data_IF_114219270539
#
_entry.id   IF_114219270539
#
_cell.length_a   1.000
_cell.length_b   1.000
_cell.length_c   1.000
_cell.angle_alpha   90.00
_cell.angle_beta   90.00
_cell.angle_gamma   90.00
#
_symmetry.space_group_name_H-M   'P 1'
#
loop_
_entity.id
_entity.type
_entity.pdbx_description
1 polymer ?
#
# COMPACT_ATOMS: atom_id res chain seq x y z
N UNK A 1 7.86 -1.44 -33.57
CA UNK A 1 6.57 -2.26 -32.63
C UNK A 1 7.20 -2.71 -31.28
N UNK A 2 7.51 -3.92 -31.49
CA UNK A 2 8.23 -4.68 -30.32
C UNK A 2 9.25 -3.91 -29.26
N UNK A 3 9.93 -2.92 -30.17
CA UNK A 3 11.02 -2.06 -28.97
C UNK A 3 10.33 -0.95 -28.00
N UNK A 4 9.19 -1.03 -28.28
CA UNK A 4 8.68 0.39 -28.29
C UNK A 4 7.27 -0.48 -27.06
N UNK A 5 7.34 -1.75 -26.82
CA UNK A 5 6.51 -2.47 -26.28
C UNK A 5 7.73 -3.05 -25.32
N UNK A 6 8.67 -3.41 -25.12
CA UNK A 6 9.48 -3.59 -24.29
C UNK A 6 10.13 -2.49 -23.60
N UNK A 7 10.38 -1.32 -24.62
CA UNK A 7 10.89 -0.26 -23.74
C UNK A 7 9.71 0.09 -22.61
N UNK A 8 8.40 0.24 -23.37
CA UNK A 8 7.00 0.09 -21.74
C UNK A 8 6.97 -0.34 -20.90
N UNK A 9 7.55 -1.75 -21.09
CA UNK A 9 7.26 -2.95 -19.85
C UNK A 9 8.51 -2.18 -19.07
N UNK A 10 9.84 -2.43 -19.88
CA UNK A 10 10.86 -2.19 -18.56
C UNK A 10 10.87 -0.93 -17.95
N UNK A 11 10.22 0.33 -18.58
CA UNK A 11 9.86 1.75 -17.64
C UNK A 11 8.94 1.32 -16.55
N UNK A 12 8.06 -0.10 -15.94
CA UNK A 12 7.74 -0.09 -15.30
C UNK A 12 8.27 -1.58 -14.39
N UNK A 13 9.29 -1.99 -14.83
CA UNK A 13 9.71 -3.15 -14.26
C UNK A 13 9.98 -3.06 -12.39
N UNK A 14 10.45 -1.91 -12.55
CA UNK A 14 10.45 -1.58 -10.95
C UNK A 14 9.34 -1.55 -9.63
N UNK A 15 8.31 -0.98 -10.42
CA UNK A 15 7.03 -1.40 -9.54
C UNK A 15 6.17 -2.81 -9.86
N UNK A 16 6.45 -3.50 -10.75
CA UNK A 16 6.04 -4.70 -10.91
C UNK A 16 7.01 -5.63 -9.59
N UNK A 17 8.39 -5.71 -9.86
CA UNK A 17 8.73 -6.41 -8.44
C UNK A 17 8.30 -5.79 -7.31
N UNK A 18 8.11 -4.19 -7.04
CA UNK A 18 7.88 -3.94 -5.58
C UNK A 18 6.59 -4.97 -5.32
N UNK A 19 5.54 -4.79 -6.58
CA UNK A 19 4.38 -5.64 -6.25
C UNK A 19 3.92 -7.15 -5.79
N UNK A 20 5.06 -7.85 -6.44
CA UNK A 20 5.23 -8.88 -5.80
C UNK A 20 6.65 -8.93 -4.17
N UNK A 21 6.90 -8.17 -4.04
CA UNK A 21 7.43 -8.33 -2.67
C UNK A 21 6.22 -8.04 -1.92
N UNK A 22 5.49 -6.80 -1.94
CA UNK A 22 4.22 -6.74 -1.06
C UNK A 22 3.26 -7.56 -1.48
N UNK A 23 3.44 -8.31 -2.29
CA UNK A 23 2.23 -9.78 -1.49
C UNK A 23 2.99 -10.68 -1.31
N UNK A 24 4.17 -10.83 -0.76
CA UNK A 24 5.45 -11.86 -0.30
C UNK A 24 5.40 -11.05 1.57
N UNK A 25 5.06 -9.98 1.75
CA UNK A 25 5.66 -8.89 2.91
C UNK A 25 4.02 -9.06 3.63
N UNK A 26 2.69 -9.05 3.07
CA UNK A 26 1.85 -8.97 3.48
C UNK A 26 1.76 -10.41 4.14
N UNK A 27 1.73 -11.65 3.04
CA UNK A 27 1.82 -12.74 4.14
C UNK A 27 2.62 -13.17 4.95
N UNK A 28 4.13 -12.76 5.40
CA UNK A 28 4.73 -12.55 5.88
C UNK A 28 4.50 -11.84 7.29
N UNK A 29 4.06 -10.98 7.23
CA UNK A 29 3.53 -9.33 8.12
C UNK A 29 2.57 -10.40 8.85
N UNK A 30 1.72 -10.71 8.24
CA UNK A 30 0.42 -11.58 9.12
C UNK A 30 0.72 -12.78 9.75
N UNK A 31 1.31 -13.69 8.96
CA UNK A 31 1.63 -14.71 9.54
C UNK A 31 2.51 -15.09 10.96
N UNK A 32 3.94 -14.33 10.34
CA UNK A 32 4.67 -14.06 11.28
C UNK A 32 4.31 -13.60 12.93
N UNK A 33 2.86 -12.80 13.12
CA UNK A 33 2.23 -12.37 14.02
C UNK A 33 2.39 -10.84 14.12
N UNK A 34 3.25 -10.14 13.46
CA UNK A 34 3.55 -8.96 13.09
C UNK A 34 2.36 -8.07 13.08
N UNK A 35 1.37 -8.37 12.32
CA UNK A 35 0.08 -7.70 12.08
C UNK A 35 -0.72 -7.72 12.96
N UNK A 36 -0.99 -8.91 13.30
CA UNK A 36 -2.08 -9.23 14.74
C UNK A 36 -1.34 -8.44 15.97
N UNK A 37 -0.14 -8.99 16.02
CA UNK A 37 0.31 -7.68 16.79
C UNK A 37 0.35 -5.72 17.62
N UNK A 38 0.41 -5.65 15.77
CA UNK A 38 0.54 -4.39 15.19
C UNK A 38 -1.19 -3.73 16.36
N UNK A 39 -2.30 -4.96 15.34
CA UNK A 39 -3.86 -4.99 15.66
C UNK A 39 -4.00 -4.77 17.32
N UNK A 40 -3.34 -5.32 18.43
CA UNK A 40 -3.09 -6.14 19.50
C UNK A 40 -3.52 -4.88 19.90
N UNK A 41 -2.37 -3.88 20.17
CA UNK A 41 -1.43 -2.71 20.79
C UNK A 41 -2.49 -1.89 20.12
N UNK A 42 -2.33 -1.81 18.61
CA UNK A 42 -3.05 -0.25 18.06
C UNK A 42 -4.41 -0.43 18.40
N UNK A 43 -5.45 -1.17 18.84
CA UNK A 43 -7.03 -0.94 19.43
C UNK A 43 -6.28 -0.11 20.73
N UNK A 44 -5.82 -0.45 21.30
CA UNK A 44 -5.51 -0.08 22.67
C UNK A 44 -5.10 1.31 22.98
N UNK A 45 -4.21 1.84 21.86
CA UNK A 45 -3.55 3.30 21.79
C UNK A 45 -4.49 4.08 20.67
N UNK A 46 -4.90 4.00 19.84
CA UNK A 46 -5.65 4.78 18.73
C UNK A 46 -7.37 4.75 19.67
N UNK A 47 -7.65 6.16 19.77
CA UNK A 47 -8.71 6.29 20.01
C UNK A 47 -9.85 5.95 18.78
N UNK A 48 -11.22 5.38 18.63
CA UNK A 48 -11.77 4.96 18.06
C UNK A 48 -12.34 7.14 16.60
N UNK A 49 -12.50 7.22 17.51
CA UNK A 49 -13.26 9.02 17.29
C UNK A 49 -12.13 9.62 16.27
N UNK A 50 -11.21 9.66 16.90
CA UNK A 50 -9.88 10.16 16.28
C UNK A 50 -9.23 9.09 14.94
N UNK A 51 -9.40 7.95 15.02
CA UNK A 51 -9.06 6.84 14.01
C UNK A 51 -8.49 7.34 12.42
N UNK A 52 -9.33 7.69 12.26
CA UNK A 52 -9.68 8.17 10.44
C UNK A 52 -8.16 8.93 10.38
N UNK A 53 -8.25 9.94 11.28
CA UNK A 53 -7.31 11.62 11.66
C UNK A 53 -5.93 11.09 11.85
N UNK A 54 -6.02 10.39 12.79
CA UNK A 54 -4.50 9.72 13.09
C UNK A 54 -4.14 8.66 11.79
N UNK A 55 -4.71 7.66 11.17
CA UNK A 55 -4.89 7.36 10.41
C UNK A 55 -3.59 7.84 9.17
N UNK A 56 -4.74 9.06 8.24
CA UNK A 56 -4.27 9.79 7.59
C UNK A 56 -2.80 10.30 7.49
N UNK A 57 -2.98 11.26 8.84
CA UNK A 57 -1.57 12.02 9.34
C UNK A 57 -0.24 10.90 9.54
N UNK A 58 -0.44 9.55 10.36
CA UNK A 58 0.46 8.53 10.35
C UNK A 58 1.08 8.07 9.32
N UNK A 59 0.10 8.08 7.61
CA UNK A 59 0.64 7.47 6.58
C UNK A 59 1.01 8.75 6.13
N UNK A 60 0.41 9.77 6.28
CA UNK A 60 1.19 10.96 5.43
C UNK A 60 2.90 11.26 6.04
N UNK A 61 2.90 11.35 7.25
CA UNK A 61 4.58 11.46 7.50
C UNK A 61 5.53 10.07 7.44
N UNK A 62 4.50 8.97 7.47
CA UNK A 62 5.48 7.88 6.68
C UNK A 62 6.09 7.88 5.00
N UNK A 63 4.70 8.44 4.59
CA UNK A 63 5.07 8.63 3.34
C UNK A 63 5.97 9.80 2.68
N UNK A 64 6.25 10.57 3.89
CA UNK A 64 7.05 12.10 3.45
C UNK A 64 8.38 11.02 3.56
N UNK A 65 8.63 10.66 4.68
CA UNK A 65 9.60 9.70 5.20
C UNK A 65 10.15 9.10 3.71
N UNK A 66 9.23 7.66 3.36
CA UNK A 66 9.86 6.81 2.89
C UNK A 66 9.86 7.39 0.86
N UNK A 67 9.26 8.51 0.70
CA UNK A 67 9.25 8.97 -0.40
C UNK A 67 8.54 7.93 -1.61
N UNK A 68 7.79 6.74 -1.09
CA UNK A 68 6.32 6.12 -1.51
C UNK A 68 5.10 5.73 -1.12
N UNK A 69 4.13 5.94 -1.43
CA UNK A 69 2.94 5.25 -1.25
C UNK A 69 2.66 4.22 -1.32
N UNK A 70 3.41 3.49 -1.97
CA UNK A 70 3.25 2.23 -1.89
C UNK A 70 3.74 1.36 -1.20
N UNK A 71 4.81 1.68 -0.32
CA UNK A 71 5.85 0.77 0.99
C UNK A 71 5.41 1.65 1.93
N UNK A 72 4.55 2.80 2.01
CA UNK A 72 3.32 3.07 3.12
C UNK A 72 2.26 2.32 3.64
N UNK A 73 1.60 2.04 1.98
CA UNK A 73 0.32 1.35 2.32
C UNK A 73 0.41 -0.11 2.78
N UNK A 74 1.41 -0.48 1.98
CA UNK A 74 2.37 -2.50 2.06
C UNK A 74 2.93 -2.29 3.50
N UNK A 75 2.95 -1.57 4.58
CA UNK A 75 3.66 -1.92 5.45
C UNK A 75 2.64 -1.48 6.58
N UNK A 76 2.73 0.08 6.71
CA UNK A 76 1.85 0.35 8.03
C UNK A 76 0.23 0.46 7.61
N UNK A 77 -0.32 0.69 6.50
CA UNK A 77 -1.46 0.52 5.90
C UNK A 77 -2.42 -0.64 6.41
N UNK A 78 -1.47 -1.59 6.06
CA UNK A 78 -2.21 -3.31 6.46
C UNK A 78 -2.56 -3.08 8.04
N UNK A 79 -1.50 -2.74 8.67
CA UNK A 79 -1.97 -2.94 10.27
C UNK A 79 -2.85 -1.77 10.40
N UNK A 80 -2.95 -0.55 9.88
CA UNK A 80 -4.42 0.32 9.89
C UNK A 80 -5.23 -0.29 9.40
N UNK A 81 -5.13 -0.85 8.83
CA UNK A 81 -6.68 -1.69 7.80
C UNK A 81 -7.24 -2.66 9.12
N UNK A 82 -6.53 -2.99 9.42
CA UNK A 82 -6.99 -4.34 10.73
C UNK A 82 -7.35 -3.54 12.21
N UNK A 83 -6.45 -2.35 12.43
CA UNK A 83 -6.84 -1.84 13.59
C UNK A 83 -8.84 -0.96 13.41
N UNK A 84 -8.89 -0.53 11.82
CA UNK A 84 -9.96 -0.01 11.96
C UNK A 84 -11.32 -0.79 11.44
N UNK A 85 -10.76 -1.69 11.03
CA UNK A 85 -11.87 -2.88 11.07
C UNK A 85 -12.29 -3.60 12.44
N UNK A 86 -11.38 -3.58 13.25
CA UNK A 86 -11.36 -3.76 14.81
C UNK A 86 -12.54 -2.76 15.24
N UNK A 87 -12.40 -1.78 15.67
CA UNK A 87 -13.12 -0.43 15.81
C UNK A 87 -14.53 -0.13 15.09
N UNK A 88 -14.77 -1.28 13.76
CA UNK A 88 -16.08 -1.07 13.57
C UNK A 88 -16.14 -0.20 11.93
N UNK A 89 -15.12 0.94 11.67
CA UNK A 89 -14.93 1.51 10.38
C UNK A 89 -15.06 0.67 9.10
N UNK A 90 -15.75 0.85 8.29
CA UNK A 90 -15.82 -0.11 7.01
C UNK A 90 -14.53 0.54 5.98
N UNK A 91 -14.61 -0.32 5.36
CA UNK A 91 -13.30 -0.68 4.33
C UNK A 91 -12.94 0.71 3.87
N UNK A 92 -14.05 1.25 3.20
CA UNK A 92 -13.29 2.29 2.29
C UNK A 92 -12.94 3.74 2.94
N UNK A 93 -13.48 3.55 4.50
CA UNK A 93 -13.47 5.02 5.33
C UNK A 93 -11.55 4.54 5.50
N UNK A 94 -11.75 3.50 5.70
CA UNK A 94 -10.21 3.19 6.14
C UNK A 94 -8.74 3.68 5.31
N UNK A 95 -9.73 2.32 4.05
CA UNK A 95 -8.64 2.80 2.81
C UNK A 95 -8.73 3.93 2.28
N UNK A 96 -9.83 5.22 2.01
CA UNK A 96 -9.29 6.39 2.09
C UNK A 96 -8.76 7.07 2.88
N UNK A 97 -8.60 7.19 3.84
CA UNK A 97 -7.21 7.65 5.29
C UNK A 97 -6.14 7.13 4.83
N UNK A 98 -6.05 5.67 4.90
CA UNK A 98 -4.51 5.48 4.44
C UNK A 98 -4.23 6.09 2.82
N UNK A 99 -4.49 5.92 1.87
CA UNK A 99 -4.54 6.43 0.31
C UNK A 99 -4.16 7.73 0.48
N UNK A 100 -5.34 8.38 1.06
CA UNK A 100 -4.82 9.99 1.31
C UNK A 100 -3.64 10.77 2.08
N UNK A 101 -3.79 9.83 3.22
CA UNK A 101 -1.56 10.40 3.79
C UNK A 101 -0.76 9.77 3.01
N UNK A 102 -0.62 8.55 2.29
CA UNK A 102 -0.26 7.81 1.45
C UNK A 102 0.21 8.43 0.20
N UNK A 103 -0.30 9.33 -0.32
CA UNK A 103 -0.13 10.03 -1.57
C UNK A 103 -0.27 11.78 -1.49
N UNK A 104 -0.37 12.61 0.03
CA UNK A 104 0.14 13.41 0.11
C UNK A 104 1.57 13.40 0.38
N UNK A 105 1.96 12.68 1.17
CA UNK A 105 3.35 12.16 1.32
C UNK A 105 4.06 11.88 0.07
N UNK A 106 3.79 11.21 -0.60
CA UNK A 106 4.85 10.83 -1.93
C UNK A 106 4.46 12.02 -2.47
N UNK A 107 3.75 13.15 -2.74
CA UNK A 107 3.63 14.47 -3.10
C UNK A 107 4.52 15.44 -3.42
N UNK A 108 4.98 15.19 -1.71
CA UNK A 108 5.54 16.46 -0.99
C UNK A 108 6.85 15.98 -0.37
N UNK A 109 7.01 14.41 -0.76
CA UNK A 109 8.34 13.92 -0.38
C UNK A 109 9.52 14.48 -1.40
N UNK A 110 10.73 14.69 -1.06
CA UNK A 110 11.97 14.99 -2.47
C UNK A 110 12.66 13.69 -2.36
N UNK A 111 12.20 12.93 -1.64
CA UNK A 111 12.56 11.18 -2.08
C UNK A 111 11.38 10.76 -3.16
N UNK A 112 10.14 11.12 -3.53
CA UNK A 112 9.91 10.63 -4.31
C UNK A 112 9.75 10.40 -5.67
N UNK A 113 10.04 8.94 -6.16
CA UNK A 113 10.46 9.30 -7.46
C UNK A 113 9.50 9.82 -9.13
N UNK A 114 8.19 10.21 -8.29
CA UNK A 114 7.42 10.88 -9.07
C UNK A 114 7.53 12.43 -9.33
N UNK A 115 7.83 13.25 -7.93
CA UNK A 115 8.05 14.22 -7.65
C UNK A 115 9.06 14.72 -8.02
N UNK A 116 10.34 13.53 -8.09
CA UNK A 116 11.54 14.25 -8.93
C UNK A 116 11.58 13.79 -10.33
N UNK A 117 11.04 12.92 -11.09
CA UNK A 117 10.46 12.74 -12.79
C UNK A 117 9.79 14.00 -13.30
N UNK A 118 8.52 14.97 -12.40
CA UNK A 118 7.94 15.53 -12.60
C UNK A 118 8.71 17.35 -12.73
N UNK A 119 9.71 17.16 -11.69
CA UNK A 119 10.58 18.29 -11.61
C UNK A 119 11.88 18.39 -12.81
N UNK A 120 12.00 17.10 -12.92
CA UNK A 120 13.23 16.90 -14.16
C UNK A 120 12.51 17.24 -15.60
N UNK A 121 11.51 16.59 -15.65
CA UNK A 121 10.74 16.81 -17.27
C UNK A 121 10.06 18.46 -17.53
N UNK A 122 10.07 19.24 -16.18
CA UNK A 122 9.44 20.63 -15.97
C UNK A 122 10.56 21.43 -15.87
N UNK A 123 12.52 21.01 -16.43
CA UNK A 123 12.89 21.59 -15.94
C UNK A 123 12.95 23.19 -14.89
N UNK A 124 12.22 22.27 -13.70
CA UNK A 124 12.29 23.17 -12.36
C UNK A 124 12.76 22.39 -11.08
N UNK A 125 13.75 23.34 -10.27
CA UNK A 125 14.42 22.69 -9.50
C UNK A 125 13.16 22.22 -8.31
N UNK A 126 14.02 20.61 -7.75
CA UNK A 126 12.71 20.19 -7.40
C UNK A 126 12.40 20.68 -5.81
N UNK A 127 12.42 21.68 -4.96
CA UNK A 127 12.34 22.41 -4.25
C UNK A 127 10.80 23.31 -4.31
N UNK A 128 11.51 23.82 -5.57
CA UNK A 128 10.18 25.14 -6.14
C UNK A 128 9.25 23.74 -6.53
N UNK A 129 9.70 22.77 -7.07
CA UNK A 129 8.19 22.17 -7.75
C UNK A 129 7.45 21.76 -6.44
N UNK A 130 8.17 20.98 -5.52
CA UNK A 130 7.42 20.78 -4.14
C UNK A 130 6.75 21.89 -3.47
N UNK A 131 7.24 23.17 -3.27
CA UNK A 131 6.54 24.65 -3.03
C UNK A 131 5.08 24.89 -4.09
N UNK A 132 5.71 24.58 -4.89
CA UNK A 132 4.29 24.66 -5.60
C UNK A 132 2.98 23.67 -5.55
N UNK A 133 3.59 22.37 -5.38
CA UNK A 133 2.58 21.47 -4.84
C UNK A 133 1.56 21.40 -3.79
N UNK A 134 2.48 22.46 -3.06
CA UNK A 134 1.65 22.14 -1.28
C UNK A 134 1.15 23.17 -1.31
N UNK A 135 0.77 24.31 -2.63
CA UNK A 135 -0.45 25.28 -2.59
C UNK A 135 -1.25 24.46 -2.72
N UNK A 136 -1.73 23.18 -3.66
CA UNK A 136 -3.20 22.77 -3.38
C UNK A 136 -2.96 21.46 -2.49
N UNK A 137 -1.67 20.97 -2.42
CA UNK A 137 -1.72 19.57 -1.69
C UNK A 137 -2.09 19.72 -0.31
N UNK A 138 -1.70 20.63 0.32
CA UNK A 138 -1.98 21.24 1.94
C UNK A 138 -3.36 21.53 2.22
N UNK A 139 -4.09 22.57 1.82
CA UNK A 139 -5.40 22.51 1.67
C UNK A 139 -6.09 21.26 1.26
N UNK A 140 -6.27 20.73 0.32
CA UNK A 140 -6.75 19.52 -0.22
C UNK A 140 -6.46 18.59 1.45
N UNK A 141 -5.23 18.33 1.94
CA UNK A 141 -5.13 17.41 2.65
C UNK A 141 -6.32 18.12 4.05
N UNK A 142 -6.23 19.42 4.65
CA UNK A 142 -6.47 20.09 5.48
C UNK A 142 -8.29 19.59 5.63
N UNK A 143 -9.04 19.75 4.13
CA UNK A 143 -10.24 19.72 3.96
C UNK A 143 -10.58 18.26 4.13
N UNK A 144 -9.96 17.12 3.49
CA UNK A 144 -9.35 15.89 3.91
C UNK A 144 -9.55 15.46 5.66
N UNK A 145 -8.97 15.98 6.32
CA UNK A 145 -8.55 15.47 7.56
C UNK A 145 -10.12 16.01 8.65
N UNK A 146 -10.66 17.22 8.05
CA UNK A 146 -11.97 18.14 8.63
C UNK A 146 -13.12 17.05 8.47
N UNK A 147 -12.95 16.49 6.89
CA UNK A 147 -14.18 15.11 6.76
C UNK A 147 -13.95 14.04 7.45
N UNK A 148 -12.66 13.76 7.65
CA UNK A 148 -12.31 12.34 8.48
C UNK A 148 -12.25 12.78 9.78
N UNK A 149 -12.51 14.15 10.01
CA UNK A 149 -12.82 14.38 11.62
C UNK A 149 -14.39 14.00 11.92
N UNK A 150 -14.98 14.78 11.14
CA UNK A 150 -16.40 14.59 11.12
C UNK A 150 -17.11 13.24 11.01
N UNK A 151 -16.67 12.43 10.24
CA UNK A 151 -16.63 11.27 10.06
C UNK A 151 -16.39 9.80 11.05
N UNK A 152 -15.06 10.25 11.73
CA UNK A 152 -15.15 9.85 13.01
C UNK A 152 -15.94 10.25 14.09
N UNK A 153 -15.80 11.28 14.65
CA UNK A 153 -17.20 11.85 15.52
C UNK A 153 -18.56 11.42 15.32
N UNK A 154 -18.75 11.11 14.15
CA UNK A 154 -20.20 10.45 13.21
C UNK A 154 -20.41 9.18 13.37
N UNK A 155 -19.17 8.62 14.38
CA UNK A 155 -18.94 6.69 13.82
C UNK A 155 -19.38 6.65 15.79
N UNK A 156 -20.46 5.80 15.57
CA UNK A 156 -21.12 5.42 16.82
C UNK A 156 -19.89 4.46 17.28
N UNK A 157 -18.82 4.24 18.55
CA UNK A 157 -18.08 3.99 18.87
C UNK A 157 -18.52 2.48 18.87
N UNK A 158 -17.78 1.54 18.42
CA UNK A 158 -18.59 -0.44 18.98
C UNK A 158 -17.74 -0.79 20.03
N UNK A 159 -19.19 -1.72 20.32
CA UNK A 159 -19.58 -1.86 21.56
C UNK A 159 -17.82 -2.79 21.73
N UNK A 160 -17.77 -2.13 23.37
CA UNK A 160 -16.25 -2.34 23.72
C UNK A 160 -16.21 -4.11 23.86
N UNK A 161 -17.22 -5.32 23.75
CA UNK A 161 -17.77 -6.41 23.85
C UNK A 161 -16.68 -6.87 22.70
N UNK A 162 -17.13 -6.58 21.51
CA UNK A 162 -16.73 -6.63 19.96
C UNK A 162 -15.19 -6.32 20.07
N UNK A 163 -14.39 -5.93 20.43
CA UNK A 163 -13.12 -5.43 20.45
C UNK A 163 -12.32 -6.49 21.33
N UNK A 164 -13.04 -6.25 22.89
CA UNK A 164 -12.67 -7.86 23.29
C UNK A 164 -12.67 -9.11 23.11
N UNK A 165 -13.58 -9.20 22.10
CA UNK A 165 -13.49 -10.52 21.66
C UNK A 165 -12.60 -10.46 20.10
N UNK A 166 -12.25 -9.60 19.32
CA UNK A 166 -11.17 -9.61 18.11
C UNK A 166 -10.18 -9.61 19.09
N UNK A 167 -9.46 -9.03 20.04
CA UNK A 167 -8.70 -9.16 20.92
C UNK A 167 -8.13 -10.23 21.53
N UNK A 168 -9.46 -11.25 21.85
CA UNK A 168 -9.14 -12.17 22.57
C UNK A 168 -8.69 -13.47 21.34
N UNK A 169 -9.49 -13.35 20.22
CA UNK A 169 -9.59 -14.16 19.28
C UNK A 169 -7.96 -14.23 18.30
N UNK A 170 -7.25 -12.79 18.11
CA UNK A 170 -6.50 -12.35 17.78
C UNK A 170 -5.07 -13.48 18.83
N UNK A 171 -5.42 -13.29 19.86
CA UNK A 171 -4.55 -13.41 20.88
C UNK A 171 -4.03 -15.85 21.22
N UNK A 172 -5.39 -16.06 20.97
CA UNK A 172 -5.82 -17.30 20.94
C UNK A 172 -4.67 -17.92 20.17
N UNK A 173 -5.14 -17.31 18.35
CA UNK A 173 -4.30 -17.95 17.18
C UNK A 173 -2.94 -17.81 17.18
N UNK A 174 -2.90 -16.26 17.17
CA UNK A 174 -1.17 -15.93 17.36
C UNK A 174 -0.59 -15.85 18.65
N UNK A 175 0.76 -15.84 18.33
CA UNK A 175 1.68 -15.83 19.46
C UNK A 175 1.88 -14.08 19.68
N UNK A 176 1.51 -13.21 20.31
CA UNK A 176 1.61 -12.23 20.49
C UNK A 176 2.71 -11.83 21.44
N UNK A 177 3.52 -10.91 20.70
CA UNK A 177 4.75 -10.41 21.80
C UNK A 177 5.61 -9.29 21.54
N UNK A 178 5.95 -8.62 22.45
CA UNK A 178 6.56 -7.25 22.09
C UNK A 178 8.18 -7.24 21.49
N UNK A 179 8.25 -8.79 21.41
CA UNK A 179 9.83 -9.13 20.10
C UNK A 179 8.96 -8.72 18.44
N UNK A 180 8.06 -8.61 18.42
CA UNK A 180 7.11 -8.90 17.24
C UNK A 180 7.55 -7.43 16.56
N UNK A 181 7.82 -6.72 17.58
CA UNK A 181 8.01 -5.42 17.29
C UNK A 181 9.20 -4.82 16.32
N UNK A 182 9.86 -5.73 16.75
CA UNK A 182 11.07 -5.29 15.93
C UNK A 182 11.71 -5.22 14.57
N UNK A 183 10.52 -6.02 13.50
CA UNK A 183 10.21 -6.11 12.00
C UNK A 183 9.96 -4.72 11.57
N UNK A 184 8.39 -3.96 12.22
CA UNK A 184 8.26 -3.12 11.84
C UNK A 184 8.96 -1.93 12.11
N UNK A 185 9.92 -2.03 13.65
CA UNK A 185 10.92 -0.72 13.91
C UNK A 185 12.14 -0.77 13.17
N UNK A 186 12.33 -1.96 12.22
CA UNK A 186 14.15 -2.16 11.31
C UNK A 186 13.13 -1.83 10.19
N UNK A 187 11.73 -1.87 9.78
CA UNK A 187 11.35 -1.31 8.92
C UNK A 187 11.59 0.09 8.54
N UNK A 188 10.86 0.57 9.57
CA UNK A 188 11.03 2.29 9.62
C UNK A 188 12.36 2.77 9.85
N UNK A 189 13.26 2.07 10.31
CA UNK A 189 14.70 2.62 10.55
C UNK A 189 15.22 2.70 9.47
N UNK A 190 15.28 1.61 8.05
CA UNK A 190 15.74 1.10 7.05
C UNK A 190 15.04 2.42 6.29
N UNK A 191 13.74 2.81 6.17
CA UNK A 191 13.15 3.83 5.54
C UNK A 191 13.45 5.48 6.25
N UNK A 192 14.06 5.40 7.53
CA UNK A 192 14.85 6.90 8.14
C UNK A 192 16.14 6.47 7.33
N UNK A 193 16.90 5.44 7.19
CA UNK A 193 18.24 6.02 7.10
C UNK A 193 18.51 5.78 5.05
N UNK A 194 17.34 6.19 4.45
CA UNK A 194 16.33 6.37 2.98
C UNK A 194 17.39 5.01 2.24
N UNK A 195 17.25 4.02 2.37
CA UNK A 195 17.73 2.77 1.96
C UNK A 195 16.47 2.60 0.90
N UNK A 196 16.72 1.84 -0.68
CA UNK A 196 15.95 1.98 -1.44
C UNK A 196 14.48 0.95 -1.24
N UNK A 197 13.25 0.95 -1.82
CA UNK A 197 11.99 0.94 -1.04
C UNK A 197 11.89 -0.98 -1.67
N UNK A 198 12.57 -1.31 -2.51
CA UNK A 198 12.85 -3.08 -2.70
C UNK A 198 13.73 -3.32 -1.65
N UNK A 199 14.54 -3.07 -1.40
CA UNK A 199 15.74 -3.68 -0.15
C UNK A 199 14.84 -3.42 1.14
N UNK A 200 14.40 -2.18 1.58
CA UNK A 200 13.42 -2.38 2.54
C UNK A 200 12.43 -2.92 2.66
N UNK A 201 11.50 -3.28 1.49
CA UNK A 201 10.47 -4.19 1.69
C UNK A 201 11.17 -5.95 1.49
N UNK A 202 12.33 -6.00 1.11
CA UNK A 202 13.14 -7.14 1.17
C UNK A 202 13.04 -8.02 2.49
N UNK A 203 13.97 -7.03 3.03
CA UNK A 203 14.66 -7.50 4.05
C UNK A 203 13.59 -7.36 5.47
N UNK A 204 12.97 -6.55 5.50
CA UNK A 204 11.36 -6.70 6.14
C UNK A 204 10.57 -7.46 5.66
N UNK A 205 10.32 -9.03 5.11
CA UNK A 205 9.91 -9.91 4.34
C UNK A 205 10.65 -11.08 5.00
N UNK A 206 11.99 -10.91 5.03
CA UNK A 206 12.93 -11.83 5.32
C UNK A 206 13.31 -11.82 6.87
N UNK A 207 13.19 -10.70 7.16
CA UNK A 207 12.53 -10.79 8.99
C UNK A 207 11.37 -11.11 9.97
N UNK A 208 10.68 -10.84 9.00
CA UNK A 208 9.50 -10.99 9.29
C UNK A 208 8.81 -13.14 9.05
N UNK A 209 9.67 -13.39 7.95
CA UNK A 209 9.95 -15.08 7.84
C UNK A 209 10.98 -15.48 8.64
N UNK A 210 12.04 -14.89 9.39
CA UNK A 210 12.34 -15.90 10.25
C UNK A 210 12.01 -15.67 11.72
N UNK A 211 10.69 -14.40 11.87
CA UNK A 211 10.19 -14.11 13.28
C UNK A 211 8.90 -15.35 12.85
N UNK A 212 8.65 -15.74 11.59
CA UNK A 212 7.23 -16.51 11.82
C UNK A 212 8.18 -17.96 12.05
N UNK A 213 8.76 -18.08 11.39
CA UNK A 213 10.03 -19.64 11.87
C UNK A 213 9.92 -19.86 13.73
N UNK A 214 10.08 -18.26 14.01
CA UNK A 214 10.57 -19.21 15.39
C UNK A 214 9.41 -18.85 16.40
N UNK A 215 8.58 -17.75 16.15
CA UNK A 215 7.03 -17.26 17.10
C UNK A 215 6.24 -18.07 16.31
N UNK A 216 5.80 -18.46 14.93
CA UNK A 216 4.64 -18.93 14.88
C UNK A 216 4.96 -20.66 14.30
N UNK A 217 5.72 -21.53 14.51
CA UNK A 217 5.93 -22.80 14.08
C UNK A 217 4.39 -23.53 13.44
N UNK A 218 3.31 -23.65 14.80
CA UNK A 218 2.73 -24.08 14.77
C UNK A 218 1.29 -24.12 13.46
N UNK A 219 1.68 -22.87 13.31
CA UNK A 219 1.14 -22.03 12.11
C UNK A 219 1.46 -22.36 10.97
N UNK A 220 2.81 -22.31 10.69
CA UNK A 220 3.75 -22.84 9.19
C UNK A 220 3.24 -24.24 9.18
N UNK A 221 3.37 -25.12 10.23
CA UNK A 221 2.53 -26.26 9.95
C UNK A 221 1.54 -26.55 9.97
N UNK A 222 0.23 -25.80 10.11
CA UNK A 222 -0.81 -25.53 9.74
C UNK A 222 -1.19 -25.09 8.34
N UNK A 223 -0.09 -24.24 8.03
CA UNK A 223 -0.03 -24.36 5.90
C UNK A 223 0.12 -24.98 5.11
N UNK A 224 1.26 -25.37 6.40
CA UNK A 224 1.48 -26.86 5.05
C UNK A 224 1.06 -27.94 4.88
N UNK A 225 -0.29 -28.06 5.62
CA UNK A 225 -1.07 -28.91 5.17
C UNK A 225 -0.54 -30.29 6.06
N UNK A 226 -1.98 -31.40 5.87
CA UNK A 226 -1.56 -32.53 6.10
C UNK A 226 -0.71 -33.50 5.32
N UNK A 227 0.37 -34.49 6.19
CA UNK A 227 1.46 -35.28 5.70
C UNK A 227 2.57 -34.54 5.47
N UNK A 228 3.55 -33.42 5.97
CA UNK A 228 4.49 -33.35 6.17
C UNK A 228 4.90 -32.50 7.59
N UNK A 229 6.06 -33.26 8.41
CA UNK A 229 6.22 -32.86 9.35
C UNK A 229 7.27 -32.63 9.43
N UNK A 230 7.99 -31.94 10.61
CA UNK A 230 9.57 -31.28 10.95
C UNK A 230 9.87 -30.27 10.12
N UNK A 231 11.16 -30.34 9.73
CA UNK A 231 11.86 -29.04 8.78
C UNK A 231 11.23 -28.95 7.66
N UNK A 232 10.62 -30.08 6.67
CA UNK A 232 9.95 -30.07 5.37
C UNK A 232 8.57 -28.86 5.81
N UNK A 233 7.66 -29.15 6.69
CA UNK A 233 6.74 -28.64 7.41
C UNK A 233 6.69 -27.08 7.36
N UNK A 234 7.84 -27.13 8.21
CA UNK A 234 8.32 -25.58 8.14
C UNK A 234 8.89 -23.99 6.92
N UNK A 235 9.57 -25.39 6.49
CA UNK A 235 9.85 -24.57 4.47
C UNK A 235 8.55 -24.44 3.68
N UNK A 236 8.20 -25.56 4.02
CA UNK A 236 6.78 -25.74 2.86
C UNK A 236 5.64 -24.63 3.53
N UNK A 237 5.68 -24.42 4.97
CA UNK A 237 4.13 -23.66 5.27
C UNK A 237 5.29 -22.00 5.26
N UNK A 238 5.98 -21.65 5.41
CA UNK A 238 7.05 -20.72 4.83
C UNK A 238 7.19 -20.00 3.31
N UNK A 239 7.15 -21.01 2.45
CA UNK A 239 7.12 -21.05 1.27
C UNK A 239 5.18 -20.13 1.16
N UNK A 240 4.80 -21.30 1.63
CA UNK A 240 3.07 -21.05 1.26
C UNK A 240 2.66 -19.44 1.43
N UNK A 241 3.05 -19.09 2.65
CA UNK A 241 2.69 -18.04 3.17
C UNK A 241 3.60 -16.44 2.17
N UNK A 242 4.72 -16.59 1.81
CA UNK A 242 5.01 -15.95 1.21
C UNK A 242 4.74 -16.09 -0.66
N UNK A 243 4.18 -17.05 -1.27
CA UNK A 243 4.17 -17.29 -2.41
C UNK A 243 2.61 -17.71 -2.77
N UNK A 244 1.68 -18.25 -1.92
CA UNK A 244 0.40 -18.58 -1.79
C UNK A 244 -0.49 -17.48 -0.78
N UNK A 245 -1.78 -17.98 -0.77
CA UNK A 245 -2.40 -17.16 -0.19
C UNK A 245 -2.26 -18.14 1.56
N UNK A 246 -2.51 -17.52 2.50
CA UNK A 246 -2.89 -18.21 3.80
C UNK A 246 -4.33 -17.90 3.90
N UNK A 247 -5.55 -19.05 4.42
CA UNK A 247 -6.23 -18.83 5.32
C UNK A 247 -6.34 -19.40 6.30
N UNK A 248 -6.79 -19.20 7.45
CA UNK A 248 -6.49 -19.16 8.52
C UNK A 248 -8.34 -19.51 9.25
N UNK A 249 -8.28 -20.41 10.01
CA UNK A 249 -10.05 -20.46 10.37
C UNK A 249 -9.09 -19.95 12.27
N UNK A 250 -10.50 -19.18 12.20
CA UNK A 250 -10.66 -18.29 14.11
C UNK A 250 -12.40 -18.80 15.10
N UNK A 251 -12.63 -19.17 13.32
CA UNK A 251 -14.50 -19.37 13.70
C UNK A 251 -15.41 -17.83 14.05
N UNK A 252 -14.41 -17.21 13.61
CA UNK A 252 -15.29 -15.87 13.36
C UNK A 252 -15.04 -15.52 12.01
N UNK A 253 -16.24 -14.93 10.74
CA UNK A 253 -15.85 -14.61 9.52
C UNK A 253 -14.99 -13.54 9.46
N UNK A 254 -15.59 -12.34 9.77
CA UNK A 254 -14.76 -11.02 9.79
C UNK A 254 -12.75 -11.08 9.89
N UNK A 255 -13.07 -12.05 10.95
CA UNK A 255 -11.46 -12.28 11.06
C UNK A 255 -10.61 -13.04 10.48
N UNK A 256 -11.24 -14.05 10.48
CA UNK A 256 -10.54 -14.84 9.39
C UNK A 256 -10.80 -14.42 8.04
N UNK A 257 -11.21 -13.22 6.91
CA UNK A 257 -11.04 -12.66 6.28
C UNK A 257 -10.32 -11.50 6.14
N UNK A 258 -9.52 -11.18 7.87
CA UNK A 258 -8.33 -10.02 7.97
C UNK A 258 -7.64 -10.79 7.84
N UNK A 259 -7.47 -11.87 8.49
CA UNK A 259 -5.99 -12.45 8.84
C UNK A 259 -5.68 -12.96 7.40
N UNK A 260 -6.68 -13.72 6.56
CA UNK A 260 -6.07 -14.07 5.08
C UNK A 260 -5.18 -13.18 4.59
N UNK A 261 -4.29 -14.04 3.67
CA UNK A 261 -3.37 -13.16 2.88
C UNK A 261 -3.57 -14.30 1.57
N UNK A 262 -3.20 -13.11 -0.02
CA UNK A 262 -3.29 -13.44 -1.22
C UNK A 262 -1.32 -13.77 -1.64
N UNK A 263 -0.69 -13.54 -0.58
CA UNK A 263 0.31 -13.49 -0.67
C UNK A 263 1.12 -13.19 -2.58
N UNK A 264 2.01 -13.38 -2.94
CA UNK A 264 2.48 -13.02 -4.37
C UNK A 264 1.21 -13.26 -5.56
N UNK A 265 0.94 -14.50 -5.21
CA UNK A 265 0.09 -15.39 -6.14
C UNK A 265 -1.29 -13.91 -6.48
N UNK A 266 -1.60 -13.56 -4.69
CA UNK A 266 -2.68 -12.24 -5.13
C UNK A 266 -2.31 -10.87 -6.24
N UNK A 267 -1.41 -10.93 -6.36
CA UNK A 267 -0.53 -9.54 -7.02
C UNK A 267 -0.68 -10.02 -8.59
N UNK A 268 -0.83 -11.30 -9.00
CA UNK A 268 -0.13 -11.56 -10.42
C UNK A 268 -1.49 -10.94 -11.10
N UNK A 269 -2.80 -11.05 -11.11
CA UNK A 269 -3.75 -10.15 -11.71
C UNK A 269 -3.25 -8.70 -12.18
N UNK A 270 -3.28 -8.14 -11.28
CA UNK A 270 -2.73 -6.69 -10.87
C UNK A 270 -1.63 -6.61 -12.03
N UNK A 271 -0.21 -7.38 -11.73
CA UNK A 271 0.63 -7.66 -12.83
C UNK A 271 0.49 -7.55 -13.65
N UNK A 272 -0.61 -8.92 -14.13
CA UNK A 272 -0.88 -8.91 -15.57
C UNK A 272 -1.89 -7.82 -16.04
N UNK A 273 -2.10 -6.99 -15.48
CA UNK A 273 -3.14 -5.86 -15.95
C UNK A 273 -2.01 -5.36 -16.44
N UNK A 274 -1.31 -4.69 -15.65
CA UNK A 274 -0.36 -3.92 -15.94
C UNK A 274 0.63 -3.99 -16.81
N UNK A 275 0.73 -4.99 -16.98
CA UNK A 275 1.39 -5.58 -18.58
C UNK A 275 0.98 -5.48 -19.61
N UNK A 276 -0.11 -5.75 -19.55
CA UNK A 276 -1.28 -5.68 -20.92
C UNK A 276 -1.44 -4.05 -21.27
N UNK A 277 -1.92 -3.54 -20.49
CA UNK A 277 -1.89 -1.60 -20.11
C UNK A 277 -0.31 -1.31 -20.49
N UNK A 278 0.73 -1.94 -20.65
CA UNK A 278 2.45 -1.19 -21.22
C UNK A 278 2.04 -2.01 -22.91
N UNK A 279 1.29 -2.86 -22.97
CA UNK A 279 1.95 -3.45 -24.41
C UNK A 279 1.16 -2.58 -24.65
N UNK A 280 -0.50 -2.26 -24.65
CA UNK A 280 -1.39 -1.00 -25.01
C UNK A 280 -0.61 -0.04 -25.54
N UNK A 281 0.03 0.52 -24.13
CA UNK A 281 0.50 1.91 -24.30
C UNK A 281 1.65 2.02 -25.23
N UNK A 282 2.43 0.54 -25.56
CA UNK A 282 3.69 1.04 -26.46
C UNK A 282 3.06 0.39 -27.60
N UNK A 283 2.20 0.07 -28.18
CA UNK A 283 1.42 -0.03 -29.50
C UNK A 283 0.79 1.13 -29.71
N UNK A 284 0.05 1.92 -29.45
CA UNK A 284 0.11 3.07 -29.82
C UNK A 284 0.97 4.50 -29.40
N UNK A 285 2.15 4.19 -28.82
CA UNK A 285 3.36 4.79 -28.92
C UNK A 285 3.70 4.82 -30.49
N UNK A 286 4.32 3.33 -30.64
CA UNK A 286 4.56 2.69 -31.98
C UNK A 286 3.67 3.15 -33.15
N UNK A 287 2.27 3.22 -33.08
CA UNK A 287 1.51 3.78 -33.96
C UNK A 287 1.74 5.14 -34.43
N UNK A 288 2.00 6.05 -33.61
CA UNK A 288 1.48 7.48 -33.68
C UNK A 288 0.56 8.03 -33.06
N UNK A 289 -0.23 7.07 -32.65
CA UNK A 289 -1.62 7.67 -31.96
C UNK A 289 -1.89 8.38 -30.79
N UNK A 290 -0.88 8.43 -29.92
CA UNK A 290 -0.44 9.03 -28.99
C UNK A 290 -0.16 9.90 -29.04
N UNK A 291 0.71 10.74 -29.94
CA UNK A 291 1.40 12.20 -30.56
C UNK A 291 0.13 13.09 -31.14
N UNK A 292 -1.16 12.19 -32.18
CA UNK A 292 -1.65 12.78 -32.59
C UNK A 292 -3.22 12.89 -31.19
N UNK A 293 -3.22 12.23 -30.68
CA UNK A 293 -4.46 12.58 -29.78
C UNK A 293 -3.80 13.98 -28.58
N UNK A 294 -2.17 13.78 -28.30
CA UNK A 294 -1.66 14.81 -27.63
C UNK A 294 -1.88 15.99 -28.16
N UNK A 295 -1.73 16.09 -29.61
CA UNK A 295 -1.55 17.39 -30.60
C UNK A 295 -2.57 17.90 -30.59
N UNK A 296 -4.31 17.09 -30.13
CA UNK A 296 -5.51 17.79 -30.10
C UNK A 296 -5.26 19.09 -28.96
N UNK A 297 -5.22 18.23 -28.38
CA UNK A 297 -4.93 19.20 -26.74
C UNK A 297 -4.39 20.12 -27.03
N UNK A 298 -2.86 19.55 -27.34
CA UNK A 298 -1.98 21.34 -27.67
C UNK A 298 -2.14 22.68 -28.41
N UNK A 299 -3.42 22.19 -29.42
CA UNK A 299 -3.44 23.30 -30.16
C UNK A 299 -4.37 24.27 -29.08
N UNK A 300 -5.34 23.99 -28.05
CA UNK A 300 -5.93 24.81 -26.79
C UNK A 300 -4.86 25.50 -26.58
N UNK A 301 -3.62 24.98 -26.49
CA UNK A 301 -2.52 25.88 -25.11
C UNK A 301 -2.61 27.21 -25.58
N UNK A 302 -2.53 28.07 -26.55
CA UNK A 302 -2.27 29.26 -27.02
C UNK A 302 -2.47 30.29 -26.17
N UNK A 303 -2.78 30.01 -24.48
CA UNK A 303 -2.86 31.21 -23.37
C UNK A 303 -2.40 30.47 -22.38
N UNK A 304 -2.20 30.79 -20.80
CA UNK A 304 -2.01 30.39 -19.99
C UNK A 304 -3.16 29.48 -19.48
N UNK A 305 -4.28 30.10 -19.69
CA UNK A 305 -5.45 29.49 -18.95
C UNK A 305 -5.49 28.38 -20.03
N UNK A 306 -5.41 28.62 -21.24
CA UNK A 306 -5.89 27.65 -22.35
C UNK A 306 -4.91 26.10 -22.07
N UNK A 307 -3.81 26.51 -21.41
CA UNK A 307 -2.83 25.44 -21.27
C UNK A 307 -2.63 24.91 -19.72
N UNK A 308 -3.23 25.15 -19.31
CA UNK A 308 -4.10 24.85 -17.65
C UNK A 308 -4.89 23.91 -17.91
N UNK A 309 -6.24 25.02 -18.53
CA UNK A 309 -7.68 23.51 -18.52
C UNK A 309 -6.89 22.75 -19.76
N UNK A 310 -6.02 22.69 -20.86
CA UNK A 310 -5.92 21.20 -21.61
C UNK A 310 -5.32 20.54 -20.83
N UNK A 311 -4.22 20.53 -20.24
CA UNK A 311 -3.77 20.02 -19.06
C UNK A 311 -4.77 19.10 -18.33
N UNK A 312 -5.20 20.02 -17.28
CA UNK A 312 -6.28 18.93 -16.55
C UNK A 312 -7.36 18.27 -17.51
N UNK A 313 -7.69 19.26 -18.52
CA UNK A 313 -8.54 17.81 -19.13
C UNK A 313 -7.90 16.82 -20.17
N UNK A 314 -6.92 16.48 -20.16
CA UNK A 314 -6.14 15.66 -20.95
C UNK A 314 -6.20 14.50 -19.61
N UNK A 315 -5.62 15.00 -18.14
CA UNK A 315 -5.35 14.04 -17.80
C UNK A 315 -6.33 13.98 -17.04
N UNK A 316 -7.65 14.32 -16.98
CA UNK A 316 -9.05 13.50 -16.58
C UNK A 316 -9.51 12.60 -17.85
N UNK A 317 -9.18 13.13 -18.90
CA UNK A 317 -9.82 12.21 -20.32
C UNK A 317 -8.80 10.85 -20.34
N UNK A 318 -7.41 10.90 -19.83
CA UNK A 318 -6.72 10.14 -20.20
C UNK A 318 -6.73 9.23 -18.90
N UNK A 319 -7.01 9.81 -17.68
CA UNK A 319 -7.37 8.66 -17.02
C UNK A 319 -8.69 8.37 -16.64
N UNK A 320 -9.94 8.85 -16.83
CA UNK A 320 -10.99 8.25 -17.55
C UNK A 320 -11.11 6.51 -18.33
N UNK A 321 -10.17 7.17 -19.44
CA UNK A 321 -9.90 6.28 -20.23
C UNK A 321 -9.38 4.99 -19.71
N UNK A 322 -8.11 5.33 -19.43
CA UNK A 322 -7.68 4.21 -18.52
C UNK A 322 -7.88 3.88 -17.14
N UNK A 323 -8.86 4.56 -16.35
CA UNK A 323 -9.33 3.94 -15.26
C UNK A 323 -10.59 3.02 -16.05
N UNK A 324 -11.41 3.40 -17.12
CA UNK A 324 -12.42 2.30 -17.76
C UNK A 324 -11.41 0.69 -17.56
N UNK A 325 -10.37 0.97 -18.33
CA UNK A 325 -9.60 -0.30 -18.24
C UNK A 325 -9.29 -1.14 -17.40
N UNK A 326 -9.45 -0.79 -16.15
CA UNK A 326 -9.15 -1.40 -14.76
C UNK A 326 -10.22 -1.38 -14.19
N UNK A 327 -11.40 -1.51 -14.45
CA UNK A 327 -12.94 -1.81 -13.56
C UNK A 327 -13.70 -2.94 -14.72
#
# INVERSE_FOLDING_TARGET
FELAVTNNIAGVSTALIILLIIGALSGAWMVSGVVPTLIYYGIQVIHPHFFLVSTCIICAVVSVMTGSSWTTIATIGIALMGIGKAQGFSEGWIAGAIISGAYFGDKVSPLSDTTILASSVTDTPLFTHIRYLMITTVPSLVITLIIFTIAGLSHEATDTGHIAEYTRILSDKFHISWWLMIVPVVTAILIARKVPSIITLFVSTALATVFALIFQPGLLCEIAGQGVEGIAALFKGGMGMLYGGTQLETGNAEINELISTRGMAGMMNTIWLIICAMCFGGAMTAGGMLGSITSVFVRFTKKRVGMVSSTVASGLFLNLEIGRAHV
#
